data_IF_692359507324
#
_entry.id   IF_692359507324
#
_cell.length_a   1.000
_cell.length_b   1.000
_cell.length_c   1.000
_cell.angle_alpha   90.00
_cell.angle_beta   90.00
_cell.angle_gamma   90.00
#
_symmetry.space_group_name_H-M   'P 1'
#
loop_
_entity.id
_entity.type
_entity.pdbx_description
1 polymer ?
#
# COMPACT_ATOMS: atom_id res chain seq x y z
N UNK A 1 17.05 -19.69 -47.42
CA UNK A 1 16.98 -21.04 -47.05
C UNK A 1 18.64 -20.70 -46.91
N UNK A 2 18.83 -20.86 -45.46
CA UNK A 2 18.32 -21.41 -44.12
C UNK A 2 18.97 -20.48 -43.16
N UNK A 3 17.94 -20.69 -41.85
CA UNK A 3 17.66 -20.11 -40.89
C UNK A 3 18.93 -20.22 -39.71
N UNK A 4 19.97 -18.63 -39.51
CA UNK A 4 20.62 -19.30 -38.36
C UNK A 4 19.91 -19.18 -36.94
N UNK A 5 19.74 -20.41 -36.45
CA UNK A 5 19.21 -20.93 -35.45
C UNK A 5 20.51 -20.71 -33.96
N UNK A 6 20.31 -19.38 -33.79
CA UNK A 6 21.01 -19.11 -32.17
C UNK A 6 20.56 -20.16 -31.16
N UNK A 7 20.81 -21.57 -30.86
CA UNK A 7 20.89 -22.09 -29.59
C UNK A 7 21.65 -20.95 -28.63
N UNK A 8 21.04 -20.94 -27.61
CA UNK A 8 21.61 -20.32 -26.19
C UNK A 8 21.04 -20.55 -25.34
N UNK A 9 21.15 -21.82 -24.41
CA UNK A 9 20.67 -22.22 -23.14
C UNK A 9 21.14 -21.50 -22.01
N UNK A 10 20.43 -21.08 -21.56
CA UNK A 10 20.02 -20.48 -20.16
C UNK A 10 18.92 -20.56 -19.55
N UNK A 11 19.30 -21.71 -18.30
CA UNK A 11 17.88 -21.66 -17.86
C UNK A 11 17.22 -20.27 -16.54
N UNK A 12 16.02 -19.91 -16.48
CA UNK A 12 15.45 -19.65 -15.28
C UNK A 12 14.08 -20.13 -15.05
N UNK A 13 14.33 -20.28 -13.78
CA UNK A 13 12.60 -20.13 -13.03
C UNK A 13 12.00 -21.67 -12.98
N UNK A 14 12.24 -22.41 -12.03
CA UNK A 14 11.71 -22.58 -10.69
C UNK A 14 10.16 -22.51 -11.12
N UNK A 15 9.00 -23.32 -9.86
CA UNK A 15 8.31 -23.28 -9.27
C UNK A 15 7.13 -23.69 -9.90
N UNK A 16 6.24 -24.90 -10.36
CA UNK A 16 5.21 -24.99 -9.32
C UNK A 16 3.95 -23.71 -9.06
N UNK A 17 3.23 -23.14 -9.91
CA UNK A 17 2.32 -22.50 -9.99
C UNK A 17 0.98 -23.51 -9.56
N UNK A 18 1.06 -24.52 -8.41
CA UNK A 18 -0.31 -25.04 -7.81
C UNK A 18 -1.27 -23.84 -7.71
N UNK A 19 -2.27 -23.99 -7.93
CA UNK A 19 -3.71 -23.66 -7.66
C UNK A 19 -3.85 -23.94 -5.83
N UNK A 20 -3.72 -22.18 -5.90
CA UNK A 20 -4.26 -21.66 -4.26
C UNK A 20 -4.70 -20.68 -4.45
N UNK A 21 -5.98 -20.62 -4.12
CA UNK A 21 -6.74 -19.24 -4.05
C UNK A 21 -6.01 -17.94 -4.17
N UNK A 22 -7.29 -17.24 -4.76
CA UNK A 22 -6.98 -15.48 -5.08
C UNK A 22 -6.71 -15.03 -3.68
N UNK A 23 -5.12 -15.06 -3.31
CA UNK A 23 -5.35 -13.96 -1.76
C UNK A 23 -4.36 -12.72 -2.91
N UNK A 24 -5.33 -11.77 -2.67
CA UNK A 24 -4.47 -10.82 -2.94
C UNK A 24 -2.98 -10.26 -2.46
N UNK A 25 -1.95 -10.53 -3.19
CA UNK A 25 -0.54 -11.06 -2.65
C UNK A 25 -0.03 -9.70 -2.87
N UNK A 26 -0.79 -8.63 -2.66
CA UNK A 26 0.28 -7.38 -2.66
C UNK A 26 -0.16 -6.21 -1.90
N UNK A 27 1.40 -6.00 -1.01
CA UNK A 27 1.01 -4.64 -0.14
C UNK A 27 0.83 -3.34 -0.56
N UNK A 28 0.81 -4.00 -2.48
CA UNK A 28 0.27 -2.28 -3.30
C UNK A 28 -1.35 -2.30 -3.13
N UNK A 29 -2.01 -3.41 -2.55
CA UNK A 29 -3.29 -3.09 -2.79
C UNK A 29 -3.94 -2.33 -1.20
N UNK A 30 -3.19 -2.88 -0.22
CA UNK A 30 -3.10 -2.32 1.25
C UNK A 30 -2.30 -0.59 1.03
N UNK A 31 -1.51 -0.62 0.49
CA UNK A 31 -0.89 0.74 0.19
C UNK A 31 -1.97 1.63 -0.56
N UNK A 32 -3.13 1.51 -1.65
CA UNK A 32 -3.76 1.90 -2.43
C UNK A 32 -4.72 2.22 -1.68
N UNK A 33 -4.78 1.64 -0.94
CA UNK A 33 -6.07 2.13 0.29
C UNK A 33 -5.42 3.21 1.65
N UNK A 34 -4.61 3.29 1.74
CA UNK A 34 -3.96 4.36 2.20
C UNK A 34 -3.47 5.70 1.49
N UNK A 35 -3.11 5.54 0.86
CA UNK A 35 -3.00 6.21 -0.43
C UNK A 35 -4.39 6.86 -1.24
N UNK A 36 -5.43 6.55 -1.39
CA UNK A 36 -6.73 6.79 -1.60
C UNK A 36 -7.33 7.57 -0.62
N UNK A 37 -7.25 7.79 0.59
CA UNK A 37 -7.52 7.83 1.65
C UNK A 37 -6.93 9.53 2.03
N UNK A 38 -5.15 9.26 1.65
CA UNK A 38 -4.72 10.46 1.57
C UNK A 38 -4.71 11.46 0.62
N UNK A 39 -5.54 11.14 -0.82
CA UNK A 39 -5.45 11.75 -1.98
C UNK A 39 -6.85 12.62 -1.38
N UNK A 40 -8.44 11.78 -1.23
CA UNK A 40 -9.26 12.31 -0.43
C UNK A 40 -9.28 13.03 0.20
N UNK A 41 -7.91 13.45 1.36
CA UNK A 41 -7.81 14.20 2.41
C UNK A 41 -7.83 15.77 1.88
N UNK A 42 -6.68 15.47 0.12
CA UNK A 42 -6.13 16.68 -0.36
C UNK A 42 -7.33 17.39 -1.26
N UNK A 43 -8.31 16.40 -1.91
CA UNK A 43 -9.41 16.93 -2.83
C UNK A 43 -10.22 17.30 -1.82
N UNK A 44 -11.04 16.30 -1.33
CA UNK A 44 -12.24 16.64 -0.75
C UNK A 44 -12.32 17.30 0.89
N UNK A 45 -10.67 17.13 1.62
CA UNK A 45 -10.46 17.70 2.89
C UNK A 45 -10.77 16.31 3.69
N UNK A 46 -11.08 16.42 5.00
CA UNK A 46 -11.35 15.73 5.76
C UNK A 46 -12.59 15.15 6.13
N UNK A 47 -13.73 15.39 5.49
CA UNK A 47 -14.74 14.62 5.11
C UNK A 47 -15.13 13.45 4.03
N UNK A 48 -14.26 13.88 2.91
CA UNK A 48 -13.83 12.99 2.20
C UNK A 48 -13.09 11.96 2.42
N UNK A 49 -11.83 12.43 3.19
CA UNK A 49 -11.18 11.69 4.13
C UNK A 49 -11.94 10.46 4.93
N UNK A 50 -12.86 10.92 5.74
CA UNK A 50 -13.24 10.04 6.13
C UNK A 50 -14.13 9.13 5.79
N UNK A 51 -14.65 9.26 4.32
CA UNK A 51 -15.56 8.71 3.72
C UNK A 51 -14.57 7.41 3.40
N UNK A 52 -13.41 7.57 2.53
CA UNK A 52 -12.51 7.03 2.03
C UNK A 52 -11.50 6.17 3.25
N UNK A 53 -12.22 6.55 4.44
CA UNK A 53 -11.06 5.19 5.21
C UNK A 53 -11.98 4.54 5.61
N UNK A 54 -13.44 5.18 5.82
CA UNK A 54 -14.52 3.94 6.11
C UNK A 54 -14.73 3.40 5.33
N UNK A 55 -14.37 3.20 4.07
CA UNK A 55 -14.68 2.23 2.54
C UNK A 55 -13.80 1.34 2.82
N UNK A 56 -12.22 2.00 2.93
CA UNK A 56 -11.04 1.29 3.16
C UNK A 56 -10.64 0.16 4.05
N UNK A 57 -11.71 0.45 5.23
CA UNK A 57 -11.83 -0.48 6.84
C UNK A 57 -12.55 -1.44 6.10
N UNK A 58 -13.77 -1.25 5.65
CA UNK A 58 -14.56 -2.29 5.55
C UNK A 58 -14.13 -3.26 3.89
N UNK A 59 -13.09 -2.53 3.41
CA UNK A 59 -12.59 -3.00 2.29
C UNK A 59 -11.19 -4.24 2.74
N UNK A 60 -10.82 -3.94 3.74
CA UNK A 60 -9.71 -4.47 4.66
C UNK A 60 -10.27 -6.07 5.60
N UNK A 61 -11.59 -5.79 6.05
CA UNK A 61 -12.44 -6.51 6.49
C UNK A 61 -12.80 -7.93 5.55
N UNK A 62 -13.20 -7.45 4.30
CA UNK A 62 -13.36 -8.12 3.47
C UNK A 62 -12.94 -8.95 2.40
N UNK A 63 -11.32 -7.98 2.77
CA UNK A 63 -9.91 -8.50 1.76
C UNK A 63 -9.10 -9.97 2.51
N UNK A 64 -8.97 -10.73 1.52
CA UNK A 64 -8.37 -12.04 1.93
C UNK A 64 -7.05 -11.44 1.27
N UNK A 65 -6.28 -11.02 2.18
CA UNK A 65 -4.66 -11.05 2.22
C UNK A 65 -3.57 -12.63 2.30
N UNK A 66 -2.82 -12.46 1.86
CA UNK A 66 -1.70 -13.73 2.37
C UNK A 66 -1.40 -13.74 3.84
N UNK A 67 -1.33 -15.04 4.67
CA UNK A 67 -0.79 -14.63 5.83
C UNK A 67 0.88 -13.72 5.74
N UNK A 68 1.58 -14.19 4.86
CA UNK A 68 3.01 -13.01 5.35
C UNK A 68 2.66 -11.49 4.96
N UNK A 69 1.37 -10.96 4.83
CA UNK A 69 0.88 -9.21 4.81
C UNK A 69 -0.43 -9.27 5.78
N UNK A 70 -0.56 -10.37 6.55
CA UNK A 70 -1.74 -10.24 7.31
C UNK A 70 -0.94 -9.34 8.52
N UNK A 71 0.27 -9.14 8.85
CA UNK A 71 0.45 -8.47 10.29
C UNK A 71 0.63 -6.38 8.87
N UNK A 72 0.32 -6.71 7.72
CA UNK A 72 0.72 -4.93 7.82
C UNK A 72 -0.91 -5.01 7.15
N UNK A 73 -1.63 -5.39 7.03
CA UNK A 73 -3.53 -5.17 6.97
C UNK A 73 -3.56 -5.09 8.33
N UNK A 74 -3.42 -5.64 9.01
CA UNK A 74 -3.61 -5.50 10.73
C UNK A 74 -3.08 -3.87 11.36
N UNK A 75 -1.91 -3.53 10.81
CA UNK A 75 -1.44 -2.48 10.99
C UNK A 75 -2.10 -1.02 10.23
N UNK A 76 -2.63 -1.30 9.09
CA UNK A 76 -2.77 -0.41 8.22
C UNK A 76 -4.55 -0.70 8.68
N UNK A 77 -4.65 -1.50 9.41
CA UNK A 77 -6.96 -1.56 9.93
C UNK A 77 -6.53 -0.54 10.85
N UNK A 78 -5.27 -1.13 12.03
CA UNK A 78 -5.23 -0.28 12.75
C UNK A 78 -5.34 1.41 13.12
N UNK A 79 -3.93 2.11 11.79
CA UNK A 79 -3.77 3.48 11.85
C UNK A 79 -5.02 3.78 11.36
N UNK A 80 -5.91 3.21 10.00
CA UNK A 80 -7.28 4.08 9.58
C UNK A 80 -8.19 3.86 10.48
N UNK A 81 -8.38 3.25 11.40
CA UNK A 81 -8.80 3.34 12.86
C UNK A 81 -8.78 4.38 13.58
N UNK A 82 -7.47 4.75 13.71
CA UNK A 82 -7.00 6.04 14.45
C UNK A 82 -7.19 7.51 13.81
N UNK A 83 -6.94 7.20 12.37
CA UNK A 83 -7.56 8.17 11.63
C UNK A 83 -8.84 8.25 11.45
N UNK A 84 -9.70 7.28 11.62
CA UNK A 84 -11.32 7.66 11.64
C UNK A 84 -11.82 8.44 13.09
N UNK A 85 -11.06 7.63 14.19
CA UNK A 85 -11.01 8.28 15.57
C UNK A 85 -11.04 9.91 15.80
N UNK A 86 -9.52 10.21 15.20
CA UNK A 86 -9.12 11.45 14.94
C UNK A 86 -9.89 12.55 14.57
N UNK A 87 -10.71 11.55 12.84
CA UNK A 87 -11.54 12.53 12.33
C UNK A 87 -13.05 12.99 13.03
N UNK A 88 -13.95 11.80 13.88
CA UNK A 88 -14.38 12.25 14.36
C UNK A 88 -14.67 13.72 15.51
N UNK A 89 -13.15 13.44 15.83
CA UNK A 89 -12.64 14.50 17.20
C UNK A 89 -12.61 16.33 16.24
N UNK A 90 -13.36 16.64 15.27
CA UNK A 90 -12.82 17.66 14.48
C UNK A 90 -11.30 17.85 14.57
N UNK A 91 -10.45 17.10 13.86
CA UNK A 91 -9.13 17.30 13.64
C UNK A 91 -8.62 18.29 12.51
N UNK A 92 -7.33 18.95 12.93
CA UNK A 92 -6.73 19.95 11.71
C UNK A 92 -6.16 18.93 10.84
N UNK A 93 -6.32 19.49 9.38
CA UNK A 93 -5.81 18.69 7.76
C UNK A 93 -5.14 18.28 8.02
N UNK A 94 -3.96 18.90 8.80
CA UNK A 94 -2.10 18.72 8.84
C UNK A 94 -1.87 17.50 9.42
N UNK A 95 -3.03 17.24 10.88
CA UNK A 95 -2.86 16.17 12.00
C UNK A 95 -3.38 14.51 11.28
N UNK A 96 -4.85 14.68 10.29
CA UNK A 96 -4.88 13.69 9.27
C UNK A 96 -3.64 13.17 8.80
N UNK A 97 -3.52 14.50 7.79
CA UNK A 97 -2.62 14.24 6.66
C UNK A 97 -1.30 13.41 7.05
N UNK A 98 -0.54 13.92 8.12
CA UNK A 98 0.65 13.41 8.88
C UNK A 98 0.27 11.86 9.39
N UNK A 99 -1.23 11.55 9.86
CA UNK A 99 -1.39 9.97 10.41
C UNK A 99 -1.26 8.78 9.00
N UNK A 100 -1.72 9.88 7.91
CA UNK A 100 -2.62 9.09 6.56
C UNK A 100 -0.90 9.25 6.11
N UNK A 101 -0.12 9.83 5.98
CA UNK A 101 0.92 9.64 5.50
C UNK A 101 2.07 8.98 5.87
N UNK A 102 2.05 8.64 7.48
CA UNK A 102 3.00 7.97 8.12
C UNK A 102 2.29 6.75 7.80
N UNK A 103 1.02 5.98 7.39
CA UNK A 103 0.13 4.81 7.12
C UNK A 103 0.60 4.80 6.19
N UNK A 104 0.84 5.37 4.72
CA UNK A 104 1.32 5.26 3.44
C UNK A 104 2.64 4.64 3.21
N UNK A 105 3.50 5.34 4.32
CA UNK A 105 4.98 5.02 4.82
C UNK A 105 5.27 4.00 5.42
N UNK A 106 3.97 3.23 6.08
CA UNK A 106 4.36 2.01 6.84
C UNK A 106 3.64 0.87 6.26
N UNK A 107 3.16 1.26 5.17
CA UNK A 107 2.49 -0.12 4.54
C UNK A 107 3.63 -0.34 3.26
N UNK A 108 4.05 1.22 2.40
CA UNK A 108 4.35 1.17 1.09
C UNK A 108 6.55 1.17 1.76
N UNK A 109 6.78 1.30 3.10
CA UNK A 109 8.39 1.75 3.41
C UNK A 109 8.66 0.45 3.75
N UNK A 110 8.43 -0.96 3.14
CA UNK A 110 8.42 -1.88 2.90
C UNK A 110 9.76 -2.16 1.12
N UNK A 111 9.41 -0.91 0.62
CA UNK A 111 9.60 -0.71 0.21
C UNK A 111 9.99 0.77 -0.50
N UNK A 112 10.48 1.29 -0.06
CA UNK A 112 11.05 2.87 0.01
C UNK A 112 12.48 2.96 0.62
N UNK A 113 13.72 2.29 -0.25
CA UNK A 113 15.06 3.15 0.03
C UNK A 113 14.60 5.01 0.09
N UNK A 114 14.94 5.55 0.81
CA UNK A 114 15.09 7.14 0.62
C UNK A 114 15.85 7.25 -0.31
N UNK A 115 15.25 7.89 -1.27
CA UNK A 115 16.26 9.13 -2.57
C UNK A 115 16.54 10.08 -1.56
N UNK A 116 18.31 9.42 -1.05
CA UNK A 116 18.86 10.37 -0.57
C UNK A 116 19.32 11.26 -1.88
N UNK A 117 19.10 12.20 -2.16
CA UNK A 117 19.65 13.39 -2.83
C UNK A 117 20.39 13.74 -1.71
N UNK A 118 21.53 13.43 -1.45
CA UNK A 118 22.64 14.24 -1.13
C UNK A 118 23.34 15.15 -2.10
N UNK A 119 22.52 16.06 -2.33
CA UNK A 119 24.10 16.97 -3.19
C UNK A 119 25.16 17.26 -2.25
N UNK A 120 26.35 16.96 -2.63
CA UNK A 120 27.51 17.74 -1.80
C UNK A 120 28.31 18.03 -3.08
N UNK A 121 28.07 19.36 -3.14
CA UNK A 121 29.17 20.00 -4.18
C UNK A 121 30.73 19.40 -3.58
N UNK A 122 31.29 19.52 -4.79
CA UNK A 122 32.74 19.64 -5.05
C UNK A 122 33.42 18.93 -6.33
#
# INVERSE_FOLDING_TARGET
MTVCLLGLVLGCGDGGASDTGQYVSSIDDLREIAENAYSALQEDGTEGARDTVETGLDDLEEMQVDPGDQATRDQLKQGLNEVKTLLEGRPSKAAVEAKLKALVTAVGGIASEPDASESEEE
#
